data_IF_188920206068
#
_entry.id   IF_188920206068
#
_cell.length_a   1.000
_cell.length_b   1.000
_cell.length_c   1.000
_cell.angle_alpha   90.00
_cell.angle_beta   90.00
_cell.angle_gamma   90.00
#
_symmetry.space_group_name_H-M   'P 1'
#
loop_
_entity.id
_entity.type
_entity.pdbx_description
1 polymer ?
#
# COMPACT_ATOMS: atom_id res chain seq x y z
N UNK A 1 4.08 14.53 6.46
CA UNK A 1 5.04 13.37 7.51
C UNK A 1 6.11 14.33 7.91
N UNK A 2 6.11 14.40 9.46
CA UNK A 2 7.02 14.46 10.14
C UNK A 2 7.73 13.83 11.49
N UNK A 3 8.59 13.66 11.87
CA UNK A 3 9.09 13.02 13.11
C UNK A 3 9.49 14.38 14.24
N UNK A 4 8.45 13.87 15.78
CA UNK A 4 8.78 14.84 16.64
C UNK A 4 10.47 14.90 17.25
N UNK A 5 10.83 13.79 17.68
CA UNK A 5 12.07 13.72 17.82
C UNK A 5 13.39 12.88 17.22
N UNK A 6 14.38 12.86 17.74
CA UNK A 6 15.81 12.08 16.89
C UNK A 6 15.40 10.76 16.95
N UNK A 7 15.27 10.22 15.60
CA UNK A 7 15.70 8.54 15.57
C UNK A 7 17.47 8.19 15.62
N UNK A 8 17.44 7.07 16.28
CA UNK A 8 18.86 6.32 15.45
C UNK A 8 19.34 5.95 17.20
N UNK A 9 20.91 6.25 17.19
CA UNK A 9 21.51 5.37 18.07
C UNK A 9 21.10 6.53 19.43
N UNK A 10 20.58 5.46 20.46
CA UNK A 10 20.74 6.00 21.54
C UNK A 10 21.52 6.29 22.78
N UNK A 11 22.30 5.70 22.05
CA UNK A 11 24.00 5.88 22.65
C UNK A 11 24.66 6.89 23.03
N UNK A 12 24.42 7.41 21.50
CA UNK A 12 24.76 9.09 21.54
C UNK A 12 23.21 10.11 21.57
N UNK A 13 22.14 9.78 22.06
CA UNK A 13 21.18 10.44 22.56
C UNK A 13 19.69 11.11 22.39
N UNK A 14 19.56 9.89 20.97
CA UNK A 14 18.53 9.91 20.63
C UNK A 14 17.27 9.15 21.34
N UNK A 15 15.92 10.30 21.07
CA UNK A 15 15.23 9.93 22.07
C UNK A 15 14.16 8.40 21.41
N UNK A 16 14.05 8.44 20.27
CA UNK A 16 13.20 7.06 19.52
C UNK A 16 11.90 6.81 19.68
N UNK A 17 11.17 8.03 20.03
CA UNK A 17 9.64 8.02 20.28
C UNK A 17 9.40 6.81 18.85
N UNK A 18 8.06 6.09 19.77
CA UNK A 18 7.44 4.59 19.26
C UNK A 18 7.46 4.86 17.24
N UNK A 19 6.44 6.63 17.85
CA UNK A 19 5.56 6.73 15.94
C UNK A 19 6.72 7.49 15.21
N UNK A 20 7.55 8.24 16.03
CA UNK A 20 8.98 8.59 15.04
C UNK A 20 10.00 7.15 14.60
N UNK A 21 9.89 6.33 15.53
CA UNK A 21 10.66 5.52 14.72
C UNK A 21 9.70 4.76 13.32
N UNK A 22 8.51 4.53 13.96
CA UNK A 22 7.80 4.06 12.99
C UNK A 22 7.69 4.23 11.50
N UNK A 23 7.82 5.95 11.78
CA UNK A 23 7.58 6.80 10.49
C UNK A 23 8.74 6.54 10.14
N UNK A 24 10.30 6.21 10.09
CA UNK A 24 11.75 6.32 9.80
C UNK A 24 11.28 4.65 9.25
N UNK A 25 11.31 4.15 9.98
CA UNK A 25 11.04 2.64 9.14
C UNK A 25 10.08 2.23 8.18
N UNK A 26 9.11 3.22 8.29
CA UNK A 26 7.87 2.84 7.40
C UNK A 26 8.81 3.28 6.09
N UNK A 27 9.06 4.93 5.80
CA UNK A 27 10.10 5.40 4.88
C UNK A 27 10.52 4.44 4.48
N UNK A 28 11.75 4.08 4.91
CA UNK A 28 12.78 3.27 4.58
C UNK A 28 12.64 2.08 4.13
N UNK A 29 11.49 1.45 4.61
CA UNK A 29 10.66 0.06 3.81
C UNK A 29 10.60 0.48 2.76
N UNK A 30 9.23 1.60 2.23
CA UNK A 30 8.85 1.69 1.53
C UNK A 30 10.69 2.68 -0.01
N UNK A 31 11.44 2.90 0.54
CA UNK A 31 12.60 3.56 -0.41
C UNK A 31 13.48 2.02 -0.93
N UNK A 32 13.41 1.22 -0.18
CA UNK A 32 14.63 0.12 0.49
C UNK A 32 13.48 -0.87 -0.98
N UNK A 33 12.15 -1.16 -0.81
CA UNK A 33 11.37 -1.84 -2.20
C UNK A 33 11.76 -1.36 -3.20
N UNK A 34 11.52 0.05 -3.20
CA UNK A 34 11.35 0.68 -5.01
C UNK A 34 12.46 0.45 -5.50
N UNK A 35 13.95 0.88 -4.81
CA UNK A 35 15.32 0.98 -5.29
C UNK A 35 15.76 -1.03 -5.07
N UNK A 36 15.09 -2.01 -4.70
CA UNK A 36 15.34 -2.98 -4.83
C UNK A 36 16.67 -3.18 -3.99
N UNK A 37 16.85 -2.32 -3.12
CA UNK A 37 17.70 -2.18 -2.05
C UNK A 37 17.67 -2.76 -0.53
N UNK A 38 17.72 -4.19 -0.28
CA UNK A 38 17.53 -4.55 0.93
C UNK A 38 18.52 -3.90 2.14
N UNK A 39 19.61 -3.28 1.94
CA UNK A 39 20.45 -2.78 2.82
C UNK A 39 20.03 -1.44 3.52
N UNK A 40 18.34 -0.78 2.70
CA UNK A 40 18.21 0.01 2.97
C UNK A 40 16.97 -0.49 4.36
N UNK A 41 16.62 -2.08 3.61
CA UNK A 41 15.48 -2.44 4.59
C UNK A 41 15.37 -2.50 6.11
N UNK A 42 14.96 -1.55 6.94
CA UNK A 42 14.77 -1.81 8.41
C UNK A 42 14.47 -2.92 9.20
N UNK A 43 13.79 -4.13 8.42
CA UNK A 43 13.62 -5.36 8.34
C UNK A 43 12.32 -5.50 9.35
N UNK A 44 11.40 -4.71 9.29
CA UNK A 44 9.88 -4.05 10.19
C UNK A 44 9.74 -3.08 10.75
N UNK A 45 8.76 -2.64 10.80
CA UNK A 45 8.08 -1.63 11.58
C UNK A 45 7.59 -1.64 12.73
N UNK A 46 8.61 -2.10 13.96
CA UNK A 46 8.21 -2.16 15.25
C UNK A 46 7.80 -1.28 16.03
N UNK A 47 8.56 0.00 16.07
CA UNK A 47 8.82 1.41 16.94
C UNK A 47 9.74 1.03 17.56
N UNK A 48 10.66 0.56 16.95
CA UNK A 48 11.73 -0.21 18.31
C UNK A 48 12.70 -0.19 17.42
N UNK A 49 14.30 0.22 18.69
CA UNK A 49 15.54 0.51 18.40
C UNK A 49 15.95 -0.66 19.22
N UNK A 50 16.77 -1.90 18.25
CA UNK A 50 17.34 -2.42 19.55
C UNK A 50 18.38 -2.26 20.55
N UNK A 51 18.72 -2.89 21.65
CA UNK A 51 19.91 -3.07 22.89
C UNK A 51 20.77 -3.92 22.92
N UNK A 52 22.10 -3.29 22.59
CA UNK A 52 22.89 -2.34 22.11
C UNK A 52 22.36 -1.75 20.62
N UNK A 53 22.34 -0.52 19.90
CA UNK A 53 22.12 0.27 18.54
C UNK A 53 22.84 -0.76 17.22
N UNK A 54 23.87 -1.11 18.00
CA UNK A 54 24.73 -1.69 17.10
C UNK A 54 24.41 -2.58 16.28
N UNK A 55 23.36 -3.22 17.10
CA UNK A 55 22.13 -4.54 16.75
C UNK A 55 20.88 -4.25 16.14
N UNK A 56 20.30 -2.69 15.91
CA UNK A 56 19.63 -2.27 15.34
C UNK A 56 19.54 -2.51 13.76
N UNK A 57 18.58 -3.28 13.24
CA UNK A 57 18.29 -3.29 11.82
C UNK A 57 17.77 -1.70 10.84
N UNK A 58 17.24 -0.91 12.00
CA UNK A 58 16.69 -0.02 12.18
C UNK A 58 17.61 1.27 11.87
N UNK A 59 18.60 1.38 12.73
CA UNK A 59 19.93 2.22 12.70
C UNK A 59 21.11 1.31 11.91
N UNK A 60 21.31 0.38 11.20
CA UNK A 60 21.84 0.13 10.27
C UNK A 60 21.32 0.22 8.48
N UNK A 61 20.08 0.60 8.69
CA UNK A 61 19.08 1.17 7.48
C UNK A 61 19.13 2.74 7.51
N UNK A 62 19.02 3.08 8.36
CA UNK A 62 19.41 4.76 8.27
C UNK A 62 20.76 4.89 7.63
N UNK A 63 22.13 4.00 8.58
CA UNK A 63 23.16 4.56 7.93
C UNK A 63 23.89 4.07 6.48
N UNK A 64 23.19 3.15 5.96
CA UNK A 64 22.37 2.60 4.35
C UNK A 64 22.32 3.78 3.95
N UNK A 65 21.11 4.56 4.03
CA UNK A 65 20.20 5.41 3.21
C UNK A 65 21.28 6.69 3.54
N UNK A 66 22.04 7.11 4.51
CA UNK A 66 22.76 8.45 4.76
C UNK A 66 23.66 7.95 3.70
N UNK A 67 24.76 7.15 3.91
CA UNK A 67 25.47 6.63 2.74
C UNK A 67 24.96 7.10 1.48
N UNK A 68 24.03 6.45 1.10
CA UNK A 68 23.03 6.20 -0.34
C UNK A 68 22.99 7.73 -0.84
N UNK A 69 22.21 8.53 0.11
CA UNK A 69 21.96 9.78 0.20
C UNK A 69 23.36 11.21 0.07
N UNK A 70 24.51 10.35 0.42
CA UNK A 70 25.76 11.31 0.55
C UNK A 70 25.77 12.19 1.62
N UNK A 71 25.19 12.17 2.59
CA UNK A 71 24.71 12.52 3.89
C UNK A 71 25.38 12.16 5.01
N UNK A 72 26.59 13.00 6.35
CA UNK A 72 27.07 12.21 7.06
C UNK A 72 26.29 10.98 7.66
N UNK A 73 27.14 10.06 8.06
CA UNK A 73 26.53 8.51 8.74
C UNK A 73 26.98 8.16 9.61
N UNK A 74 26.12 8.97 10.40
CA UNK A 74 25.98 8.79 11.81
C UNK A 74 24.86 8.20 12.58
N UNK A 75 24.43 7.53 11.32
CA UNK A 75 22.82 6.30 11.83
C UNK A 75 21.81 7.43 12.99
N UNK A 76 21.71 8.70 12.61
CA UNK A 76 20.56 9.37 13.36
C UNK A 76 19.72 10.62 12.01
N UNK A 77 18.85 10.55 12.59
CA UNK A 77 17.74 11.35 12.16
C UNK A 77 17.10 12.26 12.59
N UNK A 78 17.65 13.43 12.56
CA UNK A 78 16.83 14.48 13.39
C UNK A 78 15.64 14.93 12.71
N UNK A 79 15.07 15.75 13.43
CA UNK A 79 13.44 16.38 12.72
C UNK A 79 14.09 17.33 12.14
N UNK A 80 13.67 17.93 10.64
CA UNK A 80 13.81 18.33 9.57
C UNK A 80 15.19 18.81 8.85
N UNK A 81 16.09 17.81 9.68
CA UNK A 81 17.45 17.84 9.41
C UNK A 81 17.77 17.33 8.25
N UNK A 82 19.01 17.33 7.10
CA UNK A 82 18.90 16.88 6.04
C UNK A 82 18.84 15.42 5.66
N UNK A 83 19.42 14.69 6.18
CA UNK A 83 18.80 13.35 6.23
C UNK A 83 17.51 12.88 6.18
N UNK A 84 16.50 13.91 6.99
CA UNK A 84 15.04 13.41 7.24
C UNK A 84 14.57 14.15 5.86
N UNK A 85 15.04 15.52 5.71
CA UNK A 85 14.61 15.96 3.69
C UNK A 85 14.79 14.82 2.73
N UNK A 86 15.93 14.56 2.96
CA UNK A 86 16.35 13.47 1.82
C UNK A 86 15.33 12.22 1.75
N UNK A 87 15.16 11.60 3.22
CA UNK A 87 14.46 10.39 3.12
C UNK A 87 13.04 10.90 2.77
N UNK A 88 12.54 11.88 3.25
CA UNK A 88 11.16 12.36 2.37
C UNK A 88 11.12 12.46 1.05
N UNK A 89 12.35 13.28 0.78
CA UNK A 89 12.22 13.76 -0.97
C UNK A 89 12.55 12.14 -1.51
N UNK A 90 13.42 11.82 -0.94
CA UNK A 90 13.61 10.27 -1.95
C UNK A 90 12.31 9.52 -2.06
N UNK A 91 11.52 9.37 -0.48
CA UNK A 91 10.59 8.32 -0.46
C UNK A 91 9.05 9.16 -1.00
N UNK A 92 9.00 10.33 -1.16
CA UNK A 92 7.99 11.39 -1.81
C UNK A 92 8.00 11.96 -3.01
N UNK A 93 9.35 11.52 -3.77
CA UNK A 93 9.32 11.95 -5.30
C UNK A 93 8.23 11.29 -5.74
N UNK A 94 7.44 10.54 -4.88
CA UNK A 94 6.25 9.90 -5.50
C UNK A 94 4.65 10.54 -5.35
N UNK A 95 4.33 11.52 -4.58
CA UNK A 95 3.48 12.27 -4.65
C UNK A 95 3.03 13.09 -5.63
N UNK A 96 3.79 12.81 -6.47
CA UNK A 96 3.52 13.08 -8.19
C UNK A 96 3.48 11.34 -8.52
N UNK A 97 2.20 10.71 -8.72
CA UNK A 97 1.78 9.42 -9.48
C UNK A 97 3.46 8.93 -9.80
N UNK A 98 2.99 7.38 -9.85
CA UNK A 98 4.09 6.71 -10.49
C UNK A 98 4.08 7.06 -12.00
N UNK A 99 5.71 7.14 -12.51
CA UNK A 99 5.88 7.78 -13.69
C UNK A 99 4.50 6.91 -15.02
N UNK A 100 4.19 7.66 -15.79
CA UNK A 100 2.92 7.15 -16.30
C UNK A 100 4.30 6.61 -17.60
N UNK A 101 4.74 5.45 -17.58
CA UNK A 101 5.17 4.11 -18.44
C UNK A 101 4.67 2.87 -18.47
N UNK A 102 4.69 2.01 -17.33
CA UNK A 102 4.29 0.71 -16.74
C UNK A 102 2.63 0.20 -16.63
N UNK A 103 1.81 1.04 -15.80
CA UNK A 103 0.56 0.93 -15.24
C UNK A 103 -0.08 0.59 -16.17
N UNK A 104 -0.93 -0.38 -16.21
CA UNK A 104 -2.38 -0.58 -17.21
C UNK A 104 -3.31 -0.61 -16.05
N UNK A 105 -4.34 -0.36 -17.09
CA UNK A 105 -5.74 -0.16 -15.84
C UNK A 105 -6.12 -1.89 -15.93
N UNK A 106 -6.95 -2.59 -14.68
CA UNK A 106 -7.03 -3.52 -14.30
C UNK A 106 -7.71 -4.93 -15.41
N UNK A 107 -8.65 -3.84 -16.23
CA UNK A 107 -9.14 -4.51 -17.35
C UNK A 107 -9.15 -4.50 -18.82
N UNK A 108 -8.91 -5.55 -19.84
CA UNK A 108 -8.86 -5.02 -21.16
C UNK A 108 -9.87 -4.18 -21.79
N UNK A 109 -11.05 -4.17 -21.53
CA UNK A 109 -12.27 -3.31 -21.23
C UNK A 109 -12.72 -2.19 -20.23
N UNK A 110 -12.96 -1.16 -20.51
CA UNK A 110 -13.76 -0.03 -19.19
C UNK A 110 -14.61 -0.87 -18.56
N UNK A 111 -14.70 -0.40 -17.31
CA UNK A 111 -15.81 -0.53 -16.27
C UNK A 111 -16.90 -0.28 -16.83
N UNK A 112 -18.15 -0.93 -16.32
CA UNK A 112 -19.79 -0.39 -17.03
C UNK A 112 -20.19 0.62 -16.53
N UNK A 113 -19.48 1.00 -15.24
CA UNK A 113 -19.63 2.72 -14.71
C UNK A 113 -18.50 3.16 -14.35
N UNK A 114 -18.56 4.79 -14.10
CA UNK A 114 -17.78 5.65 -13.75
C UNK A 114 -17.23 5.16 -12.14
N UNK A 115 -16.65 4.96 -11.63
CA UNK A 115 -15.98 4.74 -10.10
C UNK A 115 -15.78 5.99 -9.58
N UNK A 116 -15.86 7.10 -10.12
CA UNK A 116 -15.91 8.55 -9.29
C UNK A 116 -17.21 8.81 -8.20
N UNK A 117 -17.70 8.07 -8.21
CA UNK A 117 -19.38 8.15 -7.83
C UNK A 117 -19.89 7.55 -7.12
N UNK A 118 -20.61 7.74 -5.75
CA UNK A 118 -21.44 6.69 -4.76
C UNK A 118 -21.78 6.08 -5.44
N UNK A 119 -22.28 4.39 -5.18
CA UNK A 119 -21.79 3.89 -4.13
C UNK A 119 -20.60 3.24 -4.49
N UNK A 120 -20.05 3.04 -5.40
CA UNK A 120 -18.55 2.92 -5.62
C UNK A 120 -17.28 3.54 -5.80
N UNK A 121 -17.45 4.69 -5.30
CA UNK A 121 -16.42 5.82 -5.06
C UNK A 121 -15.37 5.42 -3.78
N UNK A 122 -13.98 5.62 -3.84
CA UNK A 122 -13.81 5.96 -2.22
C UNK A 122 -13.84 6.85 -1.27
N UNK A 123 -14.66 6.29 -0.08
CA UNK A 123 -14.82 6.92 0.97
C UNK A 123 -16.35 7.19 0.64
N UNK A 124 -16.80 6.54 -0.03
CA UNK A 124 -18.25 6.71 -0.21
C UNK A 124 -18.95 5.98 1.18
N UNK A 125 -19.96 5.89 1.73
CA UNK A 125 -20.58 5.63 3.43
C UNK A 125 -21.12 4.54 2.98
N UNK A 126 -20.51 3.39 3.98
CA UNK A 126 -20.91 2.04 3.87
C UNK A 126 -21.76 1.61 5.15
N UNK A 127 -22.67 0.68 5.14
CA UNK A 127 -22.83 0.20 6.93
C UNK A 127 -23.73 1.29 7.30
N UNK A 128 -24.28 2.43 6.72
CA UNK A 128 -25.19 3.72 7.16
C UNK A 128 -24.26 4.29 7.81
N UNK A 129 -23.40 4.75 6.64
CA UNK A 129 -22.52 5.48 7.16
C UNK A 129 -20.95 5.30 8.48
N UNK A 130 -21.39 4.19 9.14
CA UNK A 130 -20.70 3.81 10.40
C UNK A 130 -18.95 3.63 9.75
N UNK A 131 -19.05 3.06 8.44
CA UNK A 131 -17.60 2.84 7.67
C UNK A 131 -17.68 3.48 6.27
N UNK A 132 -16.48 4.03 6.04
CA UNK A 132 -15.89 4.49 4.48
C UNK A 132 -15.62 3.21 3.89
N UNK A 133 -16.02 3.49 2.77
CA UNK A 133 -15.18 2.90 0.98
C UNK A 133 -13.90 2.83 1.02
N UNK A 134 -13.12 1.73 1.54
CA UNK A 134 -12.10 1.69 1.25
C UNK A 134 -11.41 1.40 -0.02
N UNK A 135 -11.82 1.93 -0.90
CA UNK A 135 -11.78 1.27 -2.71
C UNK A 135 -12.21 2.13 -3.36
N UNK A 136 -12.52 1.67 -4.65
CA UNK A 136 -13.08 1.83 -5.72
C UNK A 136 -13.52 0.32 -6.27
N UNK A 137 -15.12 0.41 -6.75
CA UNK A 137 -15.52 -0.78 -7.25
C UNK A 137 -15.64 -0.60 -9.00
N UNK A 138 -14.75 -1.31 -9.69
CA UNK A 138 -15.02 -1.37 -11.12
C UNK A 138 -16.12 -2.20 -11.45
N UNK A 139 -16.92 -2.06 -11.89
CA UNK A 139 -18.17 -2.66 -12.30
C UNK A 139 -17.94 -3.44 -13.40
N UNK A 140 -17.93 -5.10 -13.41
CA UNK A 140 -17.79 -5.86 -14.47
C UNK A 140 -19.00 -7.10 -14.47
N UNK A 141 -18.92 -8.02 -15.95
CA UNK A 141 -19.18 -9.02 -15.61
C UNK A 141 -18.52 -10.31 -14.64
N UNK A 142 -19.49 -10.89 -14.44
CA UNK A 142 -18.77 -12.47 -13.29
C UNK A 142 -17.79 -12.90 -14.56
N UNK A 143 -16.86 -13.31 -14.43
CA UNK A 143 -15.74 -13.74 -14.87
C UNK A 143 -14.72 -13.25 -15.60
N UNK A 144 -14.87 -11.95 -15.66
CA UNK A 144 -14.13 -10.77 -16.36
C UNK A 144 -12.66 -10.51 -15.74
N UNK A 145 -11.62 -11.09 -16.93
CA UNK A 145 -10.44 -11.21 -16.82
C UNK A 145 -9.91 -9.89 -15.77
N UNK A 146 -9.21 -10.46 -14.49
CA UNK A 146 -8.65 -8.91 -13.87
C UNK A 146 -7.04 -8.95 -14.12
N UNK A 147 -6.10 -8.43 -14.60
CA UNK A 147 -4.51 -8.10 -14.99
C UNK A 147 -4.30 -7.34 -13.45
N UNK A 148 -2.69 -7.61 -13.07
CA UNK A 148 -2.08 -6.97 -12.53
C UNK A 148 -1.65 -5.45 -13.16
N UNK A 149 -2.23 -4.58 -12.53
CA UNK A 149 -1.72 -2.86 -13.02
C UNK A 149 -0.16 -2.94 -13.41
N UNK A 150 0.64 -3.45 -12.48
CA UNK A 150 2.00 -3.30 -13.04
C UNK A 150 2.65 -4.94 -12.46
N UNK A 151 3.97 -4.81 -12.91
CA UNK A 151 5.13 -6.07 -12.25
C UNK A 151 4.53 -5.69 -10.95
N UNK A 152 4.89 -6.94 -9.87
CA UNK A 152 4.88 -7.22 -8.33
C UNK A 152 4.94 -8.88 -8.49
N UNK A 153 4.76 -8.51 -6.69
CA UNK A 153 4.90 -10.17 -5.49
C UNK A 153 3.46 -10.16 -5.21
N UNK A 154 3.01 -11.56 -5.04
CA UNK A 154 2.34 -12.11 -4.31
C UNK A 154 2.08 -11.89 -2.67
N UNK A 155 1.78 -11.12 -1.55
CA UNK A 155 2.14 -11.02 -0.79
C UNK A 155 1.67 -12.13 0.38
N UNK A 156 0.59 -12.72 0.02
CA UNK A 156 0.33 -14.00 0.85
C UNK A 156 -1.07 -14.98 -0.40
N UNK A 157 -1.25 -15.89 0.33
CA UNK A 157 -2.06 -16.76 -0.38
C UNK A 157 -3.64 -15.99 -0.82
N UNK A 158 -3.94 -16.20 -1.42
CA UNK A 158 -5.51 -15.64 -2.08
C UNK A 158 -6.32 -16.10 -0.92
N UNK A 159 -7.33 -15.53 -0.09
CA UNK A 159 -7.79 -15.63 0.97
C UNK A 159 -9.52 -15.13 0.59
N UNK A 160 -10.19 -15.76 1.66
CA UNK A 160 -11.89 -15.80 2.02
C UNK A 160 -12.32 -14.03 2.00
N UNK A 161 -13.22 -13.10 1.33
CA UNK A 161 -13.63 -11.96 1.11
C UNK A 161 -14.71 -11.64 1.12
N UNK A 162 -15.64 -10.83 0.39
CA UNK A 162 -16.68 -10.32 1.15
C UNK A 162 -17.81 -11.42 -0.03
N UNK A 163 -19.18 -11.59 0.55
CA UNK A 163 -20.28 -12.36 0.09
C UNK A 163 -19.84 -13.51 -0.90
N UNK A 164 -18.84 -14.33 -0.30
CA UNK A 164 -17.99 -14.96 -1.09
C UNK A 164 -17.44 -15.25 -2.29
N UNK A 165 -16.98 -14.32 -2.07
CA UNK A 165 -15.82 -13.86 -3.25
C UNK A 165 -14.23 -14.74 -1.85
N UNK A 166 -13.04 -14.18 -3.03
CA UNK A 166 -11.93 -13.80 -2.31
C UNK A 166 -11.15 -13.01 -2.58
N UNK A 167 -10.04 -12.59 -2.16
CA UNK A 167 -9.17 -11.39 -1.96
C UNK A 167 -7.60 -11.90 -2.54
N UNK A 168 -6.67 -10.99 -3.47
CA UNK A 168 -5.53 -11.32 -3.73
C UNK A 168 -4.80 -9.89 -3.76
N UNK A 169 -3.66 -10.20 -3.24
CA UNK A 169 -2.48 -8.74 -2.31
C UNK A 169 -1.28 -9.10 -2.97
N UNK A 170 -1.12 -7.85 -4.00
CA UNK A 170 -0.01 -7.64 -4.61
C UNK A 170 0.98 -6.26 -4.59
N UNK A 171 2.05 -6.63 -4.45
CA UNK A 171 3.38 -5.57 -4.10
C UNK A 171 3.85 -5.12 -5.01
N UNK A 172 3.72 -4.47 -5.46
CA UNK A 172 4.20 -3.68 -6.45
C UNK A 172 5.73 -2.55 -6.82
N UNK A 173 6.05 -2.72 -5.27
CA UNK A 173 7.29 -1.60 -5.06
C UNK A 173 7.10 -0.84 -4.28
N UNK A 174 6.34 0.11 -5.32
CA UNK A 174 6.05 1.33 -4.46
C UNK A 174 4.56 1.67 -3.82
N UNK A 175 3.96 0.60 -4.29
CA UNK A 175 2.28 0.57 -3.88
C UNK A 175 2.17 -0.76 -3.32
N UNK A 176 1.14 -1.44 -2.73
CA UNK A 176 0.36 -2.41 -2.80
C UNK A 176 -1.05 -2.16 -3.41
N UNK A 177 -1.73 -3.35 -4.09
CA UNK A 177 -3.03 -3.57 -4.43
C UNK A 177 -3.75 -4.66 -3.48
N UNK A 178 -4.96 -4.43 -2.89
CA UNK A 178 -5.34 -5.29 -3.04
C UNK A 178 -6.97 -5.71 -3.71
N UNK A 179 -6.95 -6.52 -4.65
CA UNK A 179 -7.76 -7.24 -5.84
C UNK A 179 -8.72 -7.83 -5.10
N UNK A 180 -10.10 -7.35 -4.48
CA UNK A 180 -11.11 -7.97 -3.74
C UNK A 180 -12.25 -8.44 -4.61
N UNK A 181 -13.05 -9.20 -4.56
CA UNK A 181 -14.62 -9.89 -5.11
C UNK A 181 -13.77 -10.65 -6.43
N UNK A 182 -13.17 -11.51 -6.27
CA UNK A 182 -12.25 -12.29 -7.40
C UNK A 182 -12.64 -13.53 -6.94
N UNK A 183 -13.07 -14.44 -7.94
CA UNK A 183 -13.37 -15.85 -7.89
C UNK A 183 -12.24 -16.36 -7.44
N UNK A 184 -13.02 -17.59 -6.64
CA UNK A 184 -12.38 -18.53 -5.36
C UNK A 184 -11.44 -19.70 -6.51
N UNK A 185 -10.97 -19.05 -7.65
CA UNK A 185 -10.27 -19.77 -8.31
C UNK A 185 -8.73 -19.66 -9.34
N UNK A 186 -8.49 -18.56 -7.80
CA UNK A 186 -7.38 -17.76 -8.10
C UNK A 186 -5.95 -19.08 -7.82
N UNK A 187 -5.08 -19.30 -8.66
CA UNK A 187 -3.90 -20.18 -9.09
C UNK A 187 -2.99 -20.07 -8.63
N UNK A 188 -2.79 -18.31 -8.31
CA UNK A 188 -1.20 -17.72 -7.55
C UNK A 188 -1.42 -18.00 -5.93
N UNK A 189 0.24 -17.86 -5.76
CA UNK A 189 0.51 -18.08 -4.09
C UNK A 189 1.79 -17.58 -3.41
N UNK A 190 1.32 -17.09 -2.43
CA UNK A 190 2.29 -15.90 -1.48
C UNK A 190 4.04 -16.22 -2.80
N UNK A 191 4.45 -15.45 -2.37
CA UNK A 191 5.75 -15.33 -3.12
C UNK A 191 6.06 -15.46 -4.72
N UNK A 192 4.84 -15.59 -5.51
CA UNK A 192 4.69 -15.44 -7.15
C UNK A 192 4.75 -13.85 -7.77
N UNK A 193 6.04 -13.94 -8.90
CA UNK A 193 5.72 -12.98 -9.48
C UNK A 193 4.97 -12.93 -10.63
N UNK A 194 4.60 -11.36 -10.80
CA UNK A 194 3.47 -10.99 -11.48
C UNK A 194 4.27 -10.15 -12.98
N UNK A 195 3.60 -9.96 -13.70
CA UNK A 195 4.43 -9.13 -14.93
C UNK A 195 2.68 -8.33 -15.17
N UNK A 196 3.22 -6.76 -15.18
CA UNK A 196 2.53 -6.17 -16.00
C UNK A 196 1.17 -6.70 -16.94
N UNK A 197 -0.01 -6.41 -17.03
CA UNK A 197 -1.28 -7.52 -17.94
C UNK A 197 -1.23 -8.49 -18.04
N UNK A 198 -0.41 -9.13 -17.20
CA UNK A 198 -0.46 -10.33 -16.66
C UNK A 198 -2.02 -10.88 -16.19
N UNK A 199 -2.87 -11.62 -16.49
CA UNK A 199 -3.92 -12.10 -15.62
C UNK A 199 -4.10 -12.89 -14.27
N UNK A 200 -4.39 -12.41 -13.47
CA UNK A 200 -4.37 -12.50 -11.86
C UNK A 200 -5.26 -13.40 -11.46
N UNK A 201 -6.24 -12.96 -12.04
CA UNK A 201 -7.73 -13.17 -11.19
C UNK A 201 -8.94 -13.19 -12.16
N UNK A 202 -10.07 -13.17 -11.97
CA UNK A 202 -11.49 -13.02 -12.96
C UNK A 202 -12.48 -12.24 -11.50
N UNK A 203 -13.33 -11.28 -12.03
CA UNK A 203 -14.31 -11.00 -11.17
C UNK A 203 -15.35 -12.18 -10.60
N UNK A 204 -15.85 -11.96 -9.16
CA UNK A 204 -16.75 -12.86 -8.67
C UNK A 204 -17.94 -12.85 -8.54
N UNK A 205 -19.03 -13.87 -8.32
CA UNK A 205 -20.03 -13.22 -7.77
C UNK A 205 -20.35 -12.87 -6.73
N UNK A 206 -20.72 -11.79 -5.65
CA UNK A 206 -21.31 -11.06 -5.16
C UNK A 206 -22.83 -12.13 -4.49
N UNK A 207 -22.31 -13.48 -3.70
CA UNK A 207 -23.57 -13.71 -3.23
C UNK A 207 -24.15 -13.17 -1.61
N UNK A 208 -25.21 -13.22 -1.79
CA UNK A 208 -26.45 -12.81 -0.26
C UNK A 208 -26.43 -11.30 -0.70
N UNK A 209 -26.65 -10.12 -1.76
CA UNK A 209 -26.34 -8.86 -2.11
C UNK A 209 -27.53 -8.48 -3.07
N UNK A 210 -27.98 -7.33 -2.51
CA UNK A 210 -29.22 -6.26 -3.18
C UNK A 210 -28.64 -5.60 -4.57
N UNK A 211 -27.33 -5.35 -4.63
CA UNK A 211 -27.02 -4.47 -5.76
C UNK A 211 -26.19 -4.96 -6.45
N UNK A 212 -25.97 -4.47 -7.84
CA UNK A 212 -25.09 -5.25 -8.75
C UNK A 212 -23.94 -6.13 -7.93
N UNK A 213 -23.88 -7.47 -8.79
CA UNK A 213 -23.52 -8.59 -7.94
C UNK A 213 -22.58 -9.18 -8.41
N UNK A 214 -21.42 -7.86 -9.37
CA UNK A 214 -20.26 -8.60 -9.77
C UNK A 214 -19.06 -6.95 -9.87
N UNK A 215 -18.79 -7.25 -9.26
CA UNK A 215 -17.12 -5.87 -9.60
C UNK A 215 -15.95 -6.72 -9.15
N UNK A 216 -15.00 -5.54 -9.77
CA UNK A 216 -12.94 -5.99 -8.85
C UNK A 216 -13.41 -4.39 -7.74
N UNK A 217 -13.47 -4.81 -6.61
CA UNK A 217 -13.19 -3.89 -5.49
C UNK A 217 -11.42 -3.89 -5.53
N UNK A 218 -11.10 -2.39 -6.14
CA UNK A 218 -9.56 -2.23 -5.94
C UNK A 218 -9.69 -1.20 -4.51
N UNK A 219 -8.64 -1.81 -3.66
CA UNK A 219 -7.71 -0.97 -2.62
C UNK A 219 -6.18 -0.43 -2.92
N UNK A 220 -5.76 0.57 -2.35
CA UNK A 220 -4.35 0.71 -2.77
C UNK A 220 -3.55 1.22 -1.61
N UNK A 221 -2.52 0.80 -1.40
CA UNK A 221 -1.74 1.05 0.11
C UNK A 221 -0.58 1.83 -0.60
N UNK A 222 0.26 2.80 0.29
CA UNK A 222 1.40 3.46 -0.09
C UNK A 222 2.61 2.28 0.48
N UNK A 223 1.94 1.35 0.89
CA UNK A 223 2.89 0.01 1.17
C UNK A 223 4.05 0.41 2.40
N UNK A 224 3.77 1.44 3.52
CA UNK A 224 4.88 2.01 4.41
C UNK A 224 4.07 0.60 5.78
N UNK A 225 2.61 0.39 5.41
CA UNK A 225 1.52 -0.76 6.72
C UNK A 225 2.51 -1.42 6.64
N UNK A 226 2.52 -2.42 7.81
CA UNK A 226 2.34 -3.78 8.15
C UNK A 226 1.28 -4.96 8.53
N UNK A 227 1.39 -6.24 8.66
CA UNK A 227 0.36 -6.44 8.59
C UNK A 227 -1.00 -6.38 7.65
N UNK A 228 -1.95 -6.89 8.58
CA UNK A 228 -3.15 -7.11 7.81
C UNK A 228 -4.04 -6.13 7.11
N UNK A 229 -4.17 -6.34 5.75
CA UNK A 229 -4.70 -5.03 5.27
C UNK A 229 -5.62 -4.64 5.74
N UNK A 230 -6.86 -5.22 6.41
CA UNK A 230 -7.84 -4.85 7.85
C UNK A 230 -7.26 -5.29 8.79
N UNK A 231 -7.85 -3.70 9.52
CA UNK A 231 -7.35 -3.55 10.57
C UNK A 231 -8.89 -3.28 11.73
N UNK A 232 -8.67 -3.84 13.04
CA UNK A 232 -9.49 -2.76 14.15
C UNK A 232 -9.69 -1.63 14.04
N UNK A 233 -11.10 -0.96 14.24
CA UNK A 233 -11.57 0.22 13.82
C UNK A 233 -10.38 1.47 14.91
N UNK A 234 -9.97 0.68 15.82
CA UNK A 234 -8.43 1.96 16.78
C UNK A 234 -7.62 2.04 15.85
N UNK A 235 -7.14 1.32 15.26
CA UNK A 235 -6.40 1.44 13.81
C UNK A 235 -6.02 1.99 12.63
N UNK A 236 -7.40 2.03 12.29
CA UNK A 236 -8.20 2.81 11.38
C UNK A 236 -7.96 3.81 10.93
N UNK A 237 -7.24 3.95 9.36
CA UNK A 237 -7.23 5.22 8.65
C UNK A 237 -8.51 5.23 8.51
N UNK A 238 -8.83 6.91 8.53
CA UNK A 238 -10.18 7.38 8.84
C UNK A 238 -10.08 8.78 7.39
N UNK A 239 -11.39 8.80 7.54
CA UNK A 239 -11.90 9.69 6.81
C UNK A 239 -11.79 11.06 7.37
N UNK A 240 -12.14 12.64 6.63
CA UNK A 240 -11.59 13.44 7.18
C UNK A 240 -13.01 14.00 8.47
N UNK A 241 -13.90 13.20 8.14
CA UNK A 241 -15.31 13.79 9.43
C UNK A 241 -14.93 12.21 10.29
N UNK A 242 -13.91 11.60 10.45
CA UNK A 242 -13.26 10.44 11.33
C UNK A 242 -14.09 9.59 11.00
N UNK A 243 -14.82 8.76 10.28
CA UNK A 243 -15.35 7.65 9.48
C UNK A 243 -14.42 6.39 9.18
N UNK A 244 -14.02 5.74 10.00
CA UNK A 244 -13.12 4.68 9.68
C UNK A 244 -13.35 3.72 8.22
N UNK A 245 -12.30 3.42 8.07
CA UNK A 245 -12.43 2.72 6.46
C UNK A 245 -11.93 1.12 6.99
N UNK A 246 -12.01 0.75 8.14
CA UNK A 246 -11.35 -0.44 8.84
C UNK A 246 -10.18 -1.38 7.85
N UNK A 247 -8.95 0.13 7.25
CA UNK A 247 -8.21 -0.45 7.17
C UNK A 247 -6.77 0.06 7.52
N UNK A 248 -6.00 -0.22 7.15
CA UNK A 248 -4.50 0.44 7.74
C UNK A 248 -4.29 1.81 7.40
N UNK A 249 -3.81 2.50 8.58
CA UNK A 249 -3.40 4.14 8.32
C UNK A 249 -2.51 4.20 6.89
N UNK A 250 -1.73 3.22 6.00
CA UNK A 250 -1.30 4.01 4.85
C UNK A 250 -2.15 3.66 3.45
N UNK A 251 -3.66 3.47 3.74
CA UNK A 251 -4.64 3.80 2.53
C UNK A 251 -4.95 4.87 1.96
N UNK A 252 -4.58 4.75 0.45
CA UNK A 252 -4.71 5.65 -0.51
C UNK A 252 -5.94 5.60 -1.16
N UNK A 253 -6.31 6.88 -1.71
CA UNK A 253 -7.49 6.42 -3.00
C UNK A 253 -7.48 6.38 -3.84
N UNK A 254 -7.75 5.20 -4.70
CA UNK A 254 -7.58 4.36 -6.06
C UNK A 254 -7.65 5.75 -7.21
N UNK A 255 -8.51 6.68 -6.50
CA UNK A 255 -9.29 7.03 -7.77
C UNK A 255 -8.65 8.07 -8.86
N UNK A 256 -6.87 9.02 -8.59
CA UNK A 256 -6.22 9.47 -9.62
C UNK A 256 -5.44 8.41 -10.20
N UNK A 257 -5.07 7.07 -9.69
CA UNK A 257 -4.69 5.89 -10.40
C UNK A 257 -5.32 5.72 -11.64
N UNK A 258 -6.39 5.37 -11.37
CA UNK A 258 -7.86 4.31 -12.01
C UNK A 258 -7.70 5.63 -13.36
N UNK A 259 -7.76 7.20 -12.89
CA UNK A 259 -7.82 7.52 -14.18
C UNK A 259 -6.66 8.07 -14.66
N UNK A 260 -5.75 7.63 -14.41
CA UNK A 260 -4.77 7.76 -15.21
C UNK A 260 -4.46 6.60 -16.33
N UNK A 261 -4.49 5.70 -15.77
CA UNK A 261 -4.62 4.24 -16.01
C UNK A 261 -5.62 3.43 -16.89
N UNK A 262 -6.98 3.84 -16.76
CA UNK A 262 -8.17 3.96 -17.89
C UNK A 262 -7.70 4.16 -19.26
N UNK A 263 -6.41 4.96 -19.43
CA UNK A 263 -5.82 5.49 -20.96
C UNK A 263 -5.07 4.56 -21.16
N UNK A 264 -4.96 3.57 -20.61
CA UNK A 264 -3.61 2.19 -21.09
C UNK A 264 -4.66 0.86 -20.42
N UNK A 265 -5.54 0.54 -21.44
CA UNK A 265 -6.06 -1.20 -21.11
C UNK A 265 -5.40 -2.27 -20.66
N UNK A 266 -5.49 -3.24 -19.74
CA UNK A 266 -4.52 -3.99 -19.95
C UNK A 266 -4.93 -4.95 -21.54
N UNK A 267 -3.94 -5.26 -21.97
CA UNK A 267 -3.54 -6.15 -23.18
C UNK A 267 -4.52 -7.14 -23.24
#
# INVERSE_FOLDING_TARGET
MNIGAVVGDWGAGAVNARQDVECVQALLTRLARRLGRTALDPLGVDGSIARPPATSSTVAAIRAFQAYAGVGVDGWIAPGGETWRRLVDAASACAGGPAAGDACFPFARPAVADWTHAPRSFGSNRSSGRRAHAGCDLYAPVGRQIHAVRDGVVMRDPYPFYAQTDALEIDHGDFVIRYGEIQQDCSLRQGDKVTGGQVIARVGLLVGISVPSAMLHLEMYDGSGQGSLTVAESASARRADGVPYLRRADLMDPTPFLNQWKLRLAP
#
